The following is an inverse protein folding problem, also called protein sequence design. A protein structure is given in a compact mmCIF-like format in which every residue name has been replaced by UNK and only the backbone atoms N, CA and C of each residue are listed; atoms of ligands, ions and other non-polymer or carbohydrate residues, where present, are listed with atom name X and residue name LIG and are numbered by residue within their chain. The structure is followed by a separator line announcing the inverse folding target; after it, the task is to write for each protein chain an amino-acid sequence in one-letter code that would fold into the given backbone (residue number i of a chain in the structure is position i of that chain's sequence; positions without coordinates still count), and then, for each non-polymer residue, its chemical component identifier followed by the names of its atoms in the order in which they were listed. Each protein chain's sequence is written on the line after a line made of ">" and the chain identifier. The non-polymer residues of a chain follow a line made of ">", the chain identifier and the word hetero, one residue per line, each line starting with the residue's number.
data_IF_146047883892
#
_entry.id   IF_146047883892
#
_cell.length_a   1.000
_cell.length_b   1.000
_cell.length_c   1.000
_cell.angle_alpha   90.00
_cell.angle_beta   90.00
_cell.angle_gamma   90.00
#
_symmetry.space_group_name_H-M   'P 1'
#
loop_
_entity.id
_entity.type
_entity.pdbx_description
1 polymer ?
#
# COMPACT_ATOMS: atom_id res chain seq x y z
N UNK A 1 -32.24 -7.64 -2.02
CA UNK A 1 -32.17 -6.67 -2.99
C UNK A 1 -33.08 -6.40 -4.27
N UNK A 2 -34.10 -6.11 -4.30
CA UNK A 2 -34.86 -5.53 -5.46
C UNK A 2 -35.30 -4.52 -5.81
N UNK A 3 -34.46 -4.06 -6.99
CA UNK A 3 -34.05 -3.08 -7.68
C UNK A 3 -33.10 -2.81 -8.62
N UNK A 4 -32.03 -3.97 -8.62
CA UNK A 4 -30.48 -3.63 -9.26
C UNK A 4 -30.69 -4.69 -10.59
N UNK A 5 -29.99 -3.57 -11.84
CA UNK A 5 -30.18 -4.72 -13.12
C UNK A 5 -29.00 -6.21 -12.58
N UNK A 6 -29.74 -7.23 -13.33
CA UNK A 6 -28.56 -8.21 -13.08
C UNK A 6 -28.50 -8.41 -14.54
N UNK A 7 -27.31 -8.54 -15.09
CA UNK A 7 -27.07 -9.01 -16.29
C UNK A 7 -26.34 -10.65 -16.55
N UNK A 8 -26.35 -11.45 -18.11
CA UNK A 8 -25.78 -12.24 -17.77
C UNK A 8 -24.40 -12.12 -18.12
N UNK A 9 -23.22 -11.90 -18.40
CA UNK A 9 -21.97 -11.41 -19.10
C UNK A 9 -20.87 -12.51 -19.32
N UNK A 10 -20.47 -12.67 -20.72
CA UNK A 10 -19.04 -13.48 -20.39
C UNK A 10 -17.90 -12.34 -20.16
N UNK A 11 -17.38 -13.09 -19.22
CA UNK A 11 -16.06 -11.66 -19.11
C UNK A 11 -14.91 -12.22 -19.75
N UNK A 12 -14.33 -11.38 -20.12
CA UNK A 12 -12.63 -11.18 -20.65
C UNK A 12 -11.64 -11.16 -19.86
N UNK A 13 -10.37 -10.53 -20.45
CA UNK A 13 -9.21 -10.15 -20.35
C UNK A 13 -9.38 -9.16 -18.32
N UNK A 14 -8.97 -9.52 -17.58
CA UNK A 14 -8.22 -8.38 -16.41
C UNK A 14 -7.96 -7.38 -16.68
N UNK A 15 -8.16 -6.38 -16.02
CA UNK A 15 -7.98 -4.96 -16.04
C UNK A 15 -7.22 -4.18 -15.00
N UNK A 16 -6.84 -2.96 -14.84
CA UNK A 16 -6.30 -2.40 -13.80
C UNK A 16 -7.54 -2.32 -12.69
N UNK A 17 -7.18 -2.31 -11.55
CA UNK A 17 -8.37 -2.40 -10.65
C UNK A 17 -9.35 -3.61 -10.18
N UNK A 18 -8.66 -4.70 -10.43
CA UNK A 18 -8.84 -6.30 -10.26
C UNK A 18 -10.48 -6.19 -10.98
N UNK A 19 -10.78 -6.16 -11.75
CA UNK A 19 -11.65 -5.91 -12.87
C UNK A 19 -11.96 -6.68 -13.61
N UNK A 20 -12.25 -8.53 -14.10
CA UNK A 20 -12.73 -8.21 -15.55
C UNK A 20 -13.41 -7.30 -16.82
N UNK A 21 -13.15 -7.53 -17.70
CA UNK A 21 -13.95 -6.41 -18.80
C UNK A 21 -15.41 -7.79 -19.63
N UNK A 22 -16.32 -6.72 -19.60
CA UNK A 22 -17.31 -7.78 -20.62
C UNK A 22 -17.85 -6.69 -21.22
N UNK A 23 -18.66 -7.08 -21.83
CA UNK A 23 -19.65 -6.02 -23.11
C UNK A 23 -20.82 -6.44 -23.02
N UNK A 24 -21.85 -5.26 -22.62
CA UNK A 24 -23.07 -5.33 -23.08
C UNK A 24 -23.95 -4.69 -23.40
N UNK A 25 -24.92 -4.73 -24.39
CA UNK A 25 -25.57 -3.86 -25.58
C UNK A 25 -24.42 -2.38 -25.59
N UNK A 26 -23.29 -3.17 -26.40
CA UNK A 26 -22.37 -2.37 -26.78
C UNK A 26 -21.79 -1.30 -25.64
N UNK A 27 -22.10 -1.63 -24.30
CA UNK A 27 -21.77 -1.07 -23.01
C UNK A 27 -20.02 -1.70 -22.52
N UNK A 28 -18.91 -1.16 -22.04
CA UNK A 28 -18.40 -1.66 -21.92
C UNK A 28 -18.98 -1.98 -19.93
N UNK A 29 -18.08 -3.10 -19.52
CA UNK A 29 -18.90 -3.47 -18.08
C UNK A 29 -17.67 -4.01 -17.12
N UNK A 30 -17.33 -3.26 -16.18
CA UNK A 30 -16.13 -3.64 -15.40
C UNK A 30 -16.52 -4.72 -14.07
N UNK A 31 -16.36 -5.84 -14.55
CA UNK A 31 -17.40 -6.93 -13.55
C UNK A 31 -15.80 -7.14 -12.16
N UNK A 32 -16.44 -7.23 -10.94
CA UNK A 32 -15.50 -7.74 -9.77
C UNK A 32 -16.00 -8.92 -9.42
N UNK A 33 -15.08 -9.73 -8.76
CA UNK A 33 -15.47 -11.38 -8.47
C UNK A 33 -15.65 -12.02 -9.31
N UNK A 34 -15.11 -11.57 -10.55
CA UNK A 34 -14.87 -12.75 -11.64
C UNK A 34 -13.43 -13.19 -11.77
N UNK A 35 -13.46 -14.19 -12.77
CA UNK A 35 -12.03 -14.60 -12.99
C UNK A 35 -11.99 -14.68 -14.61
N UNK A 36 -11.47 -14.35 -15.54
CA UNK A 36 -11.41 -14.07 -17.17
C UNK A 36 -11.51 -15.71 -17.47
N UNK A 37 -12.50 -15.51 -18.86
CA UNK A 37 -13.21 -16.67 -19.05
C UNK A 37 -14.37 -17.64 -18.76
N UNK A 38 -14.88 -16.79 -17.21
CA UNK A 38 -16.09 -17.13 -16.99
C UNK A 38 -17.37 -16.49 -17.34
N UNK A 39 -18.67 -17.35 -17.26
CA UNK A 39 -19.89 -17.09 -17.74
C UNK A 39 -20.40 -16.80 -16.29
N UNK A 40 -21.05 -15.48 -16.06
CA UNK A 40 -21.58 -15.14 -14.41
C UNK A 40 -22.44 -14.52 -14.43
N UNK A 41 -23.74 -14.36 -13.78
CA UNK A 41 -24.71 -13.80 -13.26
C UNK A 41 -24.11 -12.33 -12.22
N UNK A 42 -23.99 -11.03 -12.94
CA UNK A 42 -23.33 -9.85 -12.28
C UNK A 42 -25.12 -9.02 -12.20
N UNK A 43 -24.49 -8.29 -10.74
CA UNK A 43 -25.72 -6.99 -10.45
C UNK A 43 -24.86 -5.60 -11.03
N UNK A 44 -25.63 -4.83 -11.39
CA UNK A 44 -24.81 -3.55 -11.76
C UNK A 44 -24.89 -2.89 -10.46
N UNK A 45 -23.82 -2.70 -10.27
CA UNK A 45 -23.40 -1.28 -8.68
C UNK A 45 -23.47 -0.30 -8.92
N UNK A 46 -23.04 0.07 -10.26
CA UNK A 46 -22.80 1.72 -10.27
C UNK A 46 -22.72 1.82 -11.94
N UNK A 47 -23.27 3.27 -12.42
CA UNK A 47 -23.59 3.26 -13.51
C UNK A 47 -25.42 2.99 -13.89
N UNK A 48 -25.53 4.45 -14.56
CA UNK A 48 -27.00 4.46 -15.34
C UNK A 48 -26.96 4.08 -16.50
N UNK A 49 -28.59 4.05 -17.46
CA UNK A 49 -28.74 3.55 -18.63
C UNK A 49 -28.01 4.89 -19.83
N UNK A 50 -27.38 5.82 -19.57
CA UNK A 50 -26.62 7.05 -20.13
C UNK A 50 -25.22 6.60 -19.95
N UNK A 51 -24.93 5.91 -19.08
CA UNK A 51 -23.33 5.68 -18.56
C UNK A 51 -22.72 5.06 -19.57
N UNK A 52 -21.15 5.40 -19.93
CA UNK A 52 -20.64 4.99 -20.98
C UNK A 52 -20.23 3.72 -20.49
N UNK A 53 -19.91 2.69 -18.93
CA UNK A 53 -19.87 1.80 -18.93
C UNK A 53 -20.74 2.21 -17.55
N UNK A 54 -20.61 0.84 -17.22
CA UNK A 54 -21.15 0.01 -16.01
C UNK A 54 -20.22 -0.66 -15.01
N UNK A 55 -20.35 -1.13 -14.09
CA UNK A 55 -19.90 -1.50 -12.72
C UNK A 55 -20.49 -3.09 -12.29
N UNK A 56 -20.37 -3.77 -12.11
CA UNK A 56 -20.90 -4.96 -11.80
C UNK A 56 -20.08 -5.57 -10.78
N UNK A 57 -20.73 -6.41 -9.65
CA UNK A 57 -20.22 -7.68 -8.98
C UNK A 57 -20.73 -8.83 -9.40
N UNK A 58 -20.33 -9.67 -9.40
CA UNK A 58 -20.42 -11.17 -9.97
C UNK A 58 -21.14 -12.08 -8.74
N UNK A 59 -22.34 -12.20 -8.55
CA UNK A 59 -23.46 -12.08 -7.96
C UNK A 59 -23.44 -14.41 -7.69
N UNK A 60 -23.30 -14.88 -9.39
CA UNK A 60 -23.50 -16.30 -9.69
C UNK A 60 -22.54 -16.49 -10.62
N UNK A 61 -22.10 -17.47 -10.56
CA UNK A 61 -21.17 -18.36 -11.38
C UNK A 61 -21.49 -19.56 -12.22
N UNK A 62 -22.33 -19.00 -13.69
CA UNK A 62 -22.43 -20.49 -14.51
C UNK A 62 -21.85 -21.30 -15.09
N UNK A 63 -20.47 -21.08 -15.71
CA UNK A 63 -19.54 -21.34 -16.01
C UNK A 63 -18.35 -20.90 -15.46
N UNK A 64 -17.78 -21.92 -14.97
CA UNK A 64 -16.61 -21.35 -13.45
C UNK A 64 -15.12 -21.36 -14.38
N UNK A 65 -14.47 -20.76 -13.88
CA UNK A 65 -13.06 -21.05 -14.53
C UNK A 65 -12.17 -22.16 -13.42
N UNK A 66 -11.24 -23.24 -14.08
CA UNK A 66 -10.26 -23.90 -13.14
C UNK A 66 -9.79 -22.73 -12.00
N UNK A 67 -8.96 -21.49 -12.41
CA UNK A 67 -8.43 -20.83 -11.51
C UNK A 67 -9.14 -20.35 -10.27
N UNK A 68 -10.75 -20.41 -10.03
CA UNK A 68 -11.68 -20.12 -9.70
C UNK A 68 -11.41 -21.03 -8.25
N UNK A 69 -11.27 -20.50 -6.64
CA UNK A 69 -11.48 -21.18 -5.61
C UNK A 69 -12.34 -20.39 -4.60
N UNK A 70 -12.72 -21.46 -3.99
CA UNK A 70 -13.42 -20.75 -2.87
C UNK A 70 -12.62 -19.70 -1.76
N UNK A 71 -12.91 -18.45 -1.52
CA UNK A 71 -12.57 -17.14 -1.13
C UNK A 71 -12.16 -17.90 0.56
N UNK A 72 -11.36 -17.34 0.52
CA UNK A 72 -10.72 -17.27 2.34
C UNK A 72 -11.03 -16.67 3.39
N UNK A 73 -11.42 -15.71 2.97
CA UNK A 73 -12.41 -15.06 3.73
C UNK A 73 -13.74 -14.56 3.73
N UNK A 74 -14.66 -15.62 4.21
CA UNK A 74 -16.43 -15.10 3.76
C UNK A 74 -16.74 -14.30 3.77
N UNK A 75 -16.31 -13.25 4.34
CA UNK A 75 -17.10 -11.43 4.49
C UNK A 75 -16.80 -11.18 3.44
N UNK A 76 -15.53 -11.59 2.84
CA UNK A 76 -14.97 -10.76 1.72
C UNK A 76 -15.80 -11.64 -0.02
N UNK A 77 -16.34 -12.76 0.36
CA UNK A 77 -16.72 -13.52 -0.71
C UNK A 77 -17.57 -13.20 -1.34
N UNK A 78 -17.87 -12.55 -2.37
CA UNK A 78 -19.43 -11.59 -3.03
C UNK A 78 -20.30 -12.50 -3.39
N UNK A 79 -19.84 -14.02 -3.52
CA UNK A 79 -21.18 -15.10 -3.79
C UNK A 79 -21.94 -14.73 -2.50
N UNK A 80 -21.44 -15.57 -1.50
CA UNK A 80 -21.73 -15.49 -0.07
C UNK A 80 -22.32 -14.25 0.70
N UNK A 81 -21.51 -13.07 0.46
CA UNK A 81 -21.94 -12.23 0.73
C UNK A 81 -23.44 -11.69 0.14
N UNK A 82 -23.71 -11.83 -1.11
CA UNK A 82 -24.66 -11.29 -1.60
C UNK A 82 -26.75 -12.33 -1.33
N UNK A 83 -25.74 -13.99 -1.23
CA UNK A 83 -26.66 -14.65 -0.86
C UNK A 83 -27.63 -14.01 0.63
N UNK A 84 -26.74 -13.50 1.41
CA UNK A 84 -27.15 -13.06 2.59
C UNK A 84 -27.59 -11.44 2.69
N UNK A 85 -27.92 -11.16 0.98
CA UNK A 85 -28.36 -9.85 1.09
C UNK A 85 -26.94 -8.69 1.67
N UNK A 86 -26.04 -9.44 1.79
CA UNK A 86 -24.49 -8.07 2.00
C UNK A 86 -23.94 -8.21 1.01
N UNK A 87 -23.15 -6.32 0.83
CA UNK A 87 -22.16 -6.17 0.58
C UNK A 87 -20.50 -6.99 0.37
N UNK A 88 -19.87 -7.23 -0.11
CA UNK A 88 -18.47 -8.08 0.91
C UNK A 88 -17.80 -7.35 0.81
N UNK A 89 -17.11 -7.37 1.68
CA UNK A 89 -15.99 -6.34 3.13
C UNK A 89 -14.88 -6.01 1.76
N UNK A 90 -14.31 -4.99 1.33
CA UNK A 90 -12.97 -5.12 0.70
C UNK A 90 -11.88 -5.46 1.16
N UNK A 91 -10.54 -5.33 0.42
CA UNK A 91 -9.38 -5.51 0.62
C UNK A 91 -9.03 -6.63 0.39
N UNK A 92 -9.52 -7.49 -0.30
CA UNK A 92 -9.34 -8.76 -0.02
C UNK A 92 -9.98 -9.15 -2.26
N UNK A 93 -9.81 -8.78 -3.11
CA UNK A 93 -10.68 -8.29 -4.19
C UNK A 93 -10.25 -9.48 -5.32
N UNK A 94 -8.90 -10.47 -5.37
CA UNK A 94 -8.67 -11.47 -5.66
C UNK A 94 -8.82 -12.80 -5.06
N UNK A 95 -9.58 -12.44 -3.72
CA UNK A 95 -9.42 -13.72 -3.18
C UNK A 95 -10.03 -15.26 -3.66
N UNK A 96 -11.13 -14.79 -4.51
CA UNK A 96 -11.42 -16.32 -5.44
C UNK A 96 -10.83 -16.63 -6.38
N UNK A 97 -9.50 -16.00 -6.30
CA UNK A 97 -8.77 -16.60 -7.53
C UNK A 97 -7.28 -17.19 -6.67
N UNK A 98 -6.95 -18.88 -7.11
CA UNK A 98 -6.07 -19.26 -6.76
C UNK A 98 -4.91 -18.42 -7.02
N UNK A 99 -3.67 -18.47 -6.35
CA UNK A 99 -2.72 -17.58 -5.98
C UNK A 99 -1.39 -17.80 -6.96
N UNK A 100 -1.67 -18.84 -7.73
CA UNK A 100 -0.87 -18.94 -8.76
C UNK A 100 -1.10 -17.93 -9.95
N UNK A 101 -2.66 -18.13 -10.36
CA UNK A 101 -3.39 -17.19 -11.20
C UNK A 101 -3.50 -15.84 -10.95
N UNK A 102 -3.49 -15.20 -9.92
CA UNK A 102 -3.57 -14.12 -9.26
C UNK A 102 -1.99 -13.28 -9.80
N UNK A 103 -0.85 -13.95 -9.61
CA UNK A 103 0.47 -13.53 -9.97
C UNK A 103 0.13 -13.68 -11.55
N UNK A 104 -0.24 -14.47 -12.15
CA UNK A 104 -0.38 -14.68 -13.65
C UNK A 104 -1.01 -13.03 -14.03
N UNK A 105 -2.28 -13.07 -13.51
CA UNK A 105 -3.41 -11.27 -14.01
C UNK A 105 -2.23 -10.15 -13.50
N UNK A 106 -1.27 -10.33 -12.44
CA UNK A 106 -0.37 -9.00 -12.06
C UNK A 106 0.77 -8.76 -12.93
N UNK A 107 0.83 -10.07 -13.54
CA UNK A 107 2.00 -10.09 -14.75
C UNK A 107 1.41 -9.42 -15.92
N UNK A 108 0.28 -10.04 -16.41
CA UNK A 108 -0.67 -9.69 -17.80
C UNK A 108 -1.08 -8.08 -17.45
N UNK A 109 -1.56 -7.94 -16.50
CA UNK A 109 -2.17 -6.35 -16.51
C UNK A 109 -0.90 -5.21 -16.41
N UNK A 110 0.05 -5.58 -15.74
CA UNK A 110 1.34 -4.62 -15.76
C UNK A 110 1.88 -4.60 -17.12
N UNK A 111 1.67 -5.37 -17.92
CA UNK A 111 2.07 -5.84 -19.48
C UNK A 111 1.16 -4.90 -19.95
N UNK A 112 -0.17 -4.80 -20.21
CA UNK A 112 -1.41 -4.29 -20.44
C UNK A 112 -1.21 -2.94 -20.56
N UNK A 113 -0.88 -2.17 -19.12
CA UNK A 113 -0.61 -1.02 -18.88
C UNK A 113 0.34 -0.33 -19.29
N UNK A 114 1.97 -0.91 -19.37
CA UNK A 114 2.49 -0.77 -19.83
C UNK A 114 3.00 0.16 -21.42
N UNK A 115 2.00 -1.18 -21.82
CA UNK A 115 1.92 -0.71 -23.29
C UNK A 115 0.95 0.16 -23.86
N UNK A 116 -0.08 0.28 -23.16
CA UNK A 116 -1.18 1.37 -23.20
C UNK A 116 -0.82 2.55 -22.53
N UNK A 117 -0.18 2.62 -21.39
CA UNK A 117 -0.08 3.97 -21.28
C UNK A 117 1.25 4.66 -21.18
N UNK A 118 2.08 3.82 -21.00
CA UNK A 118 3.91 4.19 -21.55
C UNK A 118 4.16 4.27 -22.90
N UNK A 119 3.33 3.29 -24.01
CA UNK A 119 3.67 2.83 -25.01
C UNK A 119 5.30 2.11 -24.68
N UNK A 120 5.36 1.33 -23.67
CA UNK A 120 6.39 0.65 -23.66
C UNK A 120 6.22 -0.85 -23.81
N UNK A 121 7.10 -1.70 -24.72
CA UNK A 121 7.06 -3.04 -24.52
C UNK A 121 7.48 -3.75 -23.93
N UNK A 122 7.25 -4.30 -22.91
CA UNK A 122 8.01 -4.68 -21.89
C UNK A 122 8.56 -6.08 -22.42
N UNK A 123 8.44 -6.57 -23.55
CA UNK A 123 8.82 -7.87 -23.99
C UNK A 123 10.22 -8.03 -24.41
N UNK A 124 10.38 -6.75 -25.05
CA UNK A 124 12.04 -6.63 -25.72
C UNK A 124 13.05 -5.69 -24.56
N UNK A 125 12.35 -6.38 -23.03
CA UNK A 125 13.70 -5.92 -22.14
C UNK A 125 14.30 -7.10 -21.81
N UNK A 126 15.77 -6.87 -21.68
CA UNK A 126 16.59 -7.98 -21.59
C UNK A 126 16.49 -7.94 -19.55
N UNK A 127 15.76 -8.64 -19.62
CA UNK A 127 16.00 -9.12 -17.83
C UNK A 127 15.57 -10.53 -17.82
N UNK A 128 16.05 -10.84 -16.24
CA UNK A 128 16.24 -12.38 -15.79
C UNK A 128 14.54 -12.83 -15.34
N UNK A 129 13.69 -11.59 -15.21
CA UNK A 129 12.71 -11.86 -14.60
C UNK A 129 11.34 -12.12 -15.44
N UNK A 130 11.59 -12.42 -16.92
CA UNK A 130 10.71 -12.46 -18.33
C UNK A 130 9.69 -13.68 -17.85
N UNK A 131 8.51 -13.99 -18.07
CA UNK A 131 7.82 -14.98 -18.17
C UNK A 131 7.55 -15.71 -19.55
N UNK A 132 7.27 -16.31 -19.77
CA UNK A 132 6.77 -17.80 -21.65
C UNK A 132 6.24 -16.67 -21.80
N UNK A 133 5.11 -15.64 -21.83
CA UNK A 133 4.38 -15.11 -22.29
C UNK A 133 4.61 -13.49 -22.69
N UNK A 134 6.34 -13.15 -22.30
CA UNK A 134 6.75 -11.96 -22.67
C UNK A 134 6.01 -11.42 -21.99
N UNK A 135 5.57 -11.45 -20.39
CA UNK A 135 5.27 -10.36 -19.65
C UNK A 135 6.53 -10.83 -18.46
N UNK A 136 6.55 -9.37 -17.17
CA UNK A 136 7.04 -9.59 -16.33
C UNK A 136 6.39 -10.51 -14.90
N UNK A 137 7.25 -11.68 -14.27
CA UNK A 137 6.82 -12.43 -13.79
C UNK A 137 6.75 -11.65 -12.27
N UNK A 138 5.67 -11.72 -11.68
CA UNK A 138 5.21 -11.30 -10.52
C UNK A 138 5.40 -12.05 -9.60
N UNK A 139 6.67 -11.92 -8.76
CA UNK A 139 7.59 -13.01 -7.80
C UNK A 139 6.38 -12.54 -6.27
N UNK A 140 6.60 -14.23 -6.22
CA UNK A 140 5.70 -14.39 -4.71
C UNK A 140 6.71 -14.03 -3.69
N UNK A 141 6.26 -12.98 -2.75
CA UNK A 141 7.20 -13.20 -1.40
C UNK A 141 6.96 -13.97 -0.43
N UNK A 142 8.05 -14.56 0.64
CA UNK A 142 8.10 -14.86 2.00
C UNK A 142 7.37 -14.20 2.56
N UNK A 143 6.89 -14.82 3.57
CA UNK A 143 5.48 -13.85 4.68
C UNK A 143 4.18 -13.67 4.39
N UNK A 144 3.66 -14.53 3.35
CA UNK A 144 2.09 -14.90 3.31
C UNK A 144 2.20 -16.32 3.21
N UNK A 145 0.94 -16.80 3.99
CA UNK A 145 0.68 -18.38 3.95
C UNK A 145 0.85 -18.75 2.61
N UNK A 146 0.28 -20.02 2.36
CA UNK A 146 -0.01 -20.44 0.49
C UNK A 146 -1.52 -20.03 0.11
N UNK A 147 -2.48 -19.44 0.89
CA UNK A 147 -3.22 -18.92 0.60
C UNK A 147 -3.21 -17.24 0.48
N UNK A 148 -2.23 -16.74 0.73
CA UNK A 148 -1.79 -15.69 0.35
C UNK A 148 -2.40 -14.73 1.63
N UNK A 149 -2.45 -15.30 2.63
CA UNK A 149 -3.13 -14.76 4.02
C UNK A 149 -1.70 -14.03 5.18
N UNK A 150 -1.66 -13.86 6.46
CA UNK A 150 -1.33 -13.05 7.48
C UNK A 150 0.20 -12.65 7.01
N UNK A 151 0.40 -11.40 5.87
CA UNK A 151 1.03 -10.70 5.87
C UNK A 151 1.46 -9.35 5.86
N UNK A 152 -0.07 -9.04 6.54
CA UNK A 152 -0.36 -7.35 6.82
C UNK A 152 -0.13 -7.01 8.33
N UNK A 153 0.54 -6.32 8.29
CA UNK A 153 1.27 -5.88 9.56
C UNK A 153 0.46 -4.85 9.85
N UNK A 154 -0.13 -3.73 9.18
CA UNK A 154 -1.18 -2.73 9.55
C UNK A 154 -2.02 -2.66 8.79
N UNK A 155 -3.14 -2.49 9.85
CA UNK A 155 -4.74 -2.33 9.22
C UNK A 155 -5.60 -1.17 10.10
N UNK A 156 -6.15 -0.48 9.13
CA UNK A 156 -7.10 0.29 10.05
C UNK A 156 -8.36 -0.67 9.57
N UNK A 157 -9.41 0.13 10.93
CA UNK A 157 -10.93 -0.34 10.78
C UNK A 157 -11.36 0.68 11.28
N UNK A 158 -12.65 0.76 10.40
CA UNK A 158 -13.89 1.91 11.36
C UNK A 158 -14.83 0.74 12.73
N UNK A 159 -15.16 1.75 13.22
CA UNK A 159 -16.13 0.95 14.17
C UNK A 159 -17.42 1.28 14.15
N UNK A 160 -18.53 0.33 14.53
CA UNK A 160 -19.90 0.37 14.18
C UNK A 160 -20.31 -0.24 15.54
N UNK A 161 -21.14 0.39 16.49
CA UNK A 161 -21.72 -0.45 17.49
C UNK A 161 -20.36 -0.95 18.25
N UNK A 162 -19.46 -0.66 18.46
CA UNK A 162 -18.14 -0.58 19.20
C UNK A 162 -17.21 -1.74 18.56
N UNK A 163 -17.91 -2.60 17.60
CA UNK A 163 -17.30 -3.67 16.82
C UNK A 163 -16.65 -3.00 15.66
N UNK A 164 -14.82 -3.74 15.49
CA UNK A 164 -14.31 -3.26 15.01
C UNK A 164 -14.98 -3.51 13.22
N UNK A 165 -14.90 -3.09 11.95
CA UNK A 165 -15.20 -3.12 10.77
C UNK A 165 -14.60 -2.50 9.44
N UNK A 166 -15.22 -3.08 8.88
CA UNK A 166 -14.60 -2.60 7.26
C UNK A 166 -15.45 -2.15 6.14
N UNK A 167 -15.17 -1.28 5.29
CA UNK A 167 -15.78 -0.76 4.38
C UNK A 167 -16.23 -1.89 2.98
N UNK A 168 -17.19 -1.99 2.48
CA UNK A 168 -17.21 -2.59 0.89
C UNK A 168 -16.72 -1.97 0.18
N UNK A 169 -16.20 -2.49 -0.98
CA UNK A 169 -15.70 -1.57 -2.06
C UNK A 169 -16.92 -0.29 -2.70
N UNK A 170 -15.86 0.83 -2.62
CA UNK A 170 -17.27 2.31 -3.23
C UNK A 170 -18.66 2.47 -2.46
N UNK A 171 -18.15 1.93 -1.13
CA UNK A 171 -18.92 2.16 -0.12
C UNK A 171 -19.16 2.92 1.05
N UNK A 172 -20.10 3.46 1.80
CA UNK A 172 -19.71 4.18 2.91
C UNK A 172 -20.51 3.54 4.05
N UNK A 173 -20.78 1.97 4.31
CA UNK A 173 -21.12 1.72 5.06
C UNK A 173 -20.41 0.71 5.45
N UNK A 174 -20.09 0.51 7.16
CA UNK A 174 -19.15 -0.31 7.98
C UNK A 174 -20.05 -2.03 8.10
N UNK A 175 -19.34 -3.28 7.56
CA UNK A 175 -19.52 -4.14 8.05
C UNK A 175 -18.88 -4.66 9.22
N UNK A 176 -19.50 -4.92 10.41
CA UNK A 176 -18.75 -5.53 11.42
C UNK A 176 -17.76 -6.96 11.20
N UNK A 177 -16.35 -6.94 12.15
CA UNK A 177 -16.20 -8.07 11.72
C UNK A 177 -15.55 -8.98 12.59
N UNK A 178 -15.95 -10.41 12.38
CA UNK A 178 -15.04 -11.57 13.31
C UNK A 178 -13.80 -11.36 13.23
N UNK A 179 -12.83 -11.31 11.88
CA UNK A 179 -11.61 -11.19 11.53
C UNK A 179 -10.86 -10.69 10.35
N UNK A 180 -9.84 -10.50 10.45
CA UNK A 180 -9.01 -9.96 9.53
C UNK A 180 -7.86 -11.25 8.89
N UNK A 181 -8.29 -12.13 7.74
CA UNK A 181 -7.31 -13.35 7.43
C UNK A 181 -5.81 -12.62 6.89
N UNK A 182 -6.01 -11.74 6.46
CA UNK A 182 -4.73 -10.88 5.56
C UNK A 182 -3.66 -10.19 6.77
N UNK A 183 -4.31 -10.25 7.66
CA UNK A 183 -3.94 -9.40 8.69
C UNK A 183 -2.68 -10.53 9.43
N UNK A 184 -1.38 -10.45 10.06
CA UNK A 184 -0.43 -11.17 10.75
C UNK A 184 -1.66 -12.02 12.01
N UNK A 185 -1.16 -13.02 11.97
CA UNK A 185 -1.81 -14.50 12.63
C UNK A 185 -1.97 -13.41 14.16
N UNK A 186 -0.39 -12.66 14.42
CA UNK A 186 -0.62 -12.17 16.69
C UNK A 186 -2.18 -10.93 16.15
N UNK A 187 -2.29 -10.67 15.09
CA UNK A 187 -3.96 -9.80 15.38
C UNK A 187 -4.96 -10.31 15.10
N UNK A 188 -4.91 -11.52 14.59
CA UNK A 188 -6.15 -12.31 14.78
C UNK A 188 -6.27 -13.12 16.58
N UNK A 189 -5.11 -13.42 16.86
CA UNK A 189 -4.49 -14.32 18.09
C UNK A 189 -4.84 -13.22 19.34
N UNK A 190 -4.71 -11.73 19.31
CA UNK A 190 -5.17 -10.92 20.41
C UNK A 190 -6.35 -10.81 20.42
N UNK A 191 -6.89 -11.13 19.79
CA UNK A 191 -8.99 -11.01 20.50
C UNK A 191 -9.34 -9.79 20.63
N UNK A 192 -8.99 -9.01 19.96
CA UNK A 192 -9.60 -7.67 19.87
C UNK A 192 -10.54 -7.56 18.85
N UNK A 193 -10.84 -8.30 18.10
CA UNK A 193 -12.35 -8.42 17.07
C UNK A 193 -12.91 -8.41 18.24
N UNK A 194 -12.94 -8.88 19.19
CA UNK A 194 -14.19 -9.17 20.63
C UNK A 194 -14.40 -8.00 21.34
N UNK A 195 -13.30 -6.76 21.47
CA UNK A 195 -13.45 -5.44 22.65
C UNK A 195 -14.73 -4.71 22.05
N UNK A 196 -14.95 -3.88 22.51
CA UNK A 196 -15.98 -3.02 22.57
C UNK A 196 -15.30 -2.04 22.26
N UNK A 197 -14.76 -1.18 21.41
CA UNK A 197 -14.19 0.05 21.00
C UNK A 197 -15.57 1.69 20.96
N UNK A 198 -16.82 1.34 21.62
CA UNK A 198 -17.81 2.53 21.67
C UNK A 198 -17.22 3.58 21.76
N UNK A 199 -17.74 4.46 21.11
CA UNK A 199 -16.79 5.77 21.23
C UNK A 199 -15.69 6.04 20.49
N UNK A 200 -15.10 5.33 19.98
CA UNK A 200 -14.25 5.03 18.53
C UNK A 200 -14.63 5.75 17.31
N UNK A 201 -14.03 6.42 16.42
CA UNK A 201 -14.51 6.10 15.22
C UNK A 201 -13.47 4.90 14.09
N UNK A 202 -12.82 4.81 14.41
CA UNK A 202 -11.54 3.88 13.91
C UNK A 202 -10.68 3.54 14.63
N UNK A 203 -10.01 2.43 14.63
CA UNK A 203 -8.70 1.78 15.25
C UNK A 203 -7.73 1.46 14.23
N UNK A 204 -6.38 1.58 14.36
CA UNK A 204 -5.36 1.32 13.42
C UNK A 204 -4.86 0.55 14.30
N UNK A 205 -4.47 -0.72 13.83
CA UNK A 205 -3.98 -2.18 14.78
C UNK A 205 -2.60 -1.99 13.76
N UNK A 206 -1.83 -2.45 14.55
CA UNK A 206 0.34 -2.49 14.18
C UNK A 206 0.83 -3.43 14.74
N UNK A 207 0.90 -4.43 14.18
CA UNK A 207 2.22 -5.81 14.62
C UNK A 207 3.75 -5.35 13.96
N UNK A 208 4.17 -4.72 14.75
CA UNK A 208 5.81 -4.19 14.09
C UNK A 208 6.71 -5.47 13.92
N UNK A 209 6.82 -5.49 12.85
CA UNK A 209 7.71 -6.63 12.41
C UNK A 209 6.61 -8.16 12.18
N UNK A 210 5.51 -7.47 12.06
CA UNK A 210 4.55 -8.44 12.13
C UNK A 210 4.64 -9.71 13.58
N UNK A 211 4.82 -9.27 14.63
CA UNK A 211 4.86 -10.11 15.40
C UNK A 211 3.93 -9.33 16.81
N UNK A 212 3.86 -9.80 17.87
CA UNK A 212 3.32 -9.43 19.20
C UNK A 212 4.20 -8.25 20.20
N UNK A 213 4.25 -7.62 20.99
CA UNK A 213 3.06 -7.04 21.02
C UNK A 213 2.25 -5.73 19.88
N UNK A 214 1.16 -5.65 19.65
CA UNK A 214 0.54 -5.03 19.32
C UNK A 214 0.30 -3.88 19.76
N UNK A 215 0.22 -2.39 19.12
CA UNK A 215 -0.19 -1.20 18.99
C UNK A 215 -1.49 -1.07 18.72
N UNK A 216 -2.17 -0.30 19.55
CA UNK A 216 -3.49 0.33 19.01
C UNK A 216 -3.70 1.92 18.70
N UNK A 217 -3.86 2.31 17.67
CA UNK A 217 -4.12 3.73 17.99
C UNK A 217 -5.61 3.92 17.55
N UNK A 218 -6.47 4.32 18.38
CA UNK A 218 -7.84 4.56 18.76
C UNK A 218 -7.89 5.92 18.42
N UNK A 219 -8.61 6.37 17.18
CA UNK A 219 -9.17 7.15 16.84
C UNK A 219 -10.79 7.93 17.68
N UNK A 220 -10.66 8.89 17.47
CA UNK A 220 -11.60 9.54 18.60
C UNK A 220 -12.51 10.56 17.67
N UNK A 221 -13.66 10.98 16.89
CA UNK A 221 -14.25 12.04 16.36
C UNK A 221 -14.38 13.25 17.18
N UNK A 222 -14.21 14.49 16.64
CA UNK A 222 -14.99 15.53 17.51
C UNK A 222 -16.27 14.86 18.52
N UNK A 223 -16.24 15.36 19.94
CA UNK A 223 -17.06 14.96 20.68
C UNK A 223 -18.55 15.71 20.09
N UNK A 224 -19.34 14.99 19.50
CA UNK A 224 -20.76 14.81 18.84
C UNK A 224 -21.55 13.55 19.84
N UNK A 225 -21.36 12.71 20.36
CA UNK A 225 -21.80 11.77 20.90
C UNK A 225 -22.01 12.26 22.37
N UNK A 226 -22.57 11.10 22.78
CA UNK A 226 -22.94 10.95 24.48
C UNK A 226 -21.42 10.70 25.39
N UNK A 227 -20.80 9.92 25.08
CA UNK A 227 -19.96 9.30 26.16
C UNK A 227 -18.49 10.38 25.97
N UNK A 228 -18.68 10.44 27.49
CA UNK A 228 -17.33 11.09 27.81
C UNK A 228 -16.29 10.10 26.99
N UNK A 229 -15.09 11.21 26.64
CA UNK A 229 -13.74 10.42 26.53
C UNK A 229 -13.00 9.57 27.67
N UNK A 230 -13.30 9.94 28.92
CA UNK A 230 -13.27 8.67 29.90
C UNK A 230 -13.82 7.71 30.23
N UNK A 231 -14.59 7.21 29.56
CA UNK A 231 -15.04 6.43 29.77
C UNK A 231 -14.76 5.21 28.64
N UNK A 232 -14.45 5.90 27.55
CA UNK A 232 -13.65 4.90 26.62
C UNK A 232 -12.18 4.54 26.69
N UNK A 233 -11.70 5.61 27.48
CA UNK A 233 -9.98 5.33 28.01
C UNK A 233 -9.85 4.01 29.18
N UNK A 234 -11.21 4.52 30.50
CA UNK A 234 -11.13 3.15 31.17
C UNK A 234 -11.54 1.84 30.67
N UNK A 235 -12.08 1.60 29.69
CA UNK A 235 -12.36 0.65 29.43
C UNK A 235 -11.56 0.29 28.38
N UNK A 236 -10.81 0.77 27.80
CA UNK A 236 -9.11 0.28 27.12
C UNK A 236 -8.25 -0.27 27.98
N UNK A 237 -8.37 0.45 29.31
CA UNK A 237 -7.26 0.12 30.42
C UNK A 237 -7.57 -0.86 30.57
N UNK A 238 -8.95 -1.18 31.32
CA UNK A 238 -9.64 -2.84 31.88
C UNK A 238 -8.78 -4.12 30.33
N UNK A 239 -9.30 -3.94 29.05
CA UNK A 239 -9.24 -4.75 28.00
C UNK A 239 -8.12 -4.85 27.90
N UNK A 240 -7.05 -4.38 27.96
CA UNK A 240 -5.29 -4.38 28.00
C UNK A 240 -4.87 -5.08 29.13
N UNK A 241 -5.24 -4.50 30.37
CA UNK A 241 -4.93 -4.92 31.49
C UNK A 241 -5.31 -7.00 31.28
N UNK A 242 -5.96 -7.32 30.49
CA UNK A 242 -6.47 -8.40 30.13
C UNK A 242 -5.80 -9.31 28.76
N UNK A 243 -4.93 -8.35 28.01
CA UNK A 243 -4.71 -9.36 26.59
C UNK A 243 -2.86 -8.82 26.78
N UNK A 244 -2.15 -9.26 27.11
CA UNK A 244 -0.42 -8.92 27.33
C UNK A 244 0.20 -8.98 25.90
N UNK A 245 -1.20 -9.51 24.84
CA UNK A 245 -0.74 -9.50 23.60
C UNK A 245 -1.06 -8.05 22.97
N UNK A 246 -1.62 -7.10 23.26
CA UNK A 246 -1.62 -5.46 22.79
C UNK A 246 -0.62 -4.78 24.35
N UNK A 247 0.11 -4.60 23.52
CA UNK A 247 1.41 -3.86 24.15
C UNK A 247 1.45 -2.33 24.54
N UNK A 248 0.58 -1.46 23.57
CA UNK A 248 0.49 -0.12 23.64
C UNK A 248 -1.17 0.33 23.11
N UNK A 249 -1.69 1.76 23.50
CA UNK A 249 -2.84 2.03 23.68
C UNK A 249 -3.09 3.51 23.29
N UNK A 250 -2.89 3.95 22.15
CA UNK A 250 -2.68 5.34 21.91
C UNK A 250 -3.89 5.83 21.28
N UNK A 251 -4.82 7.10 22.05
CA UNK A 251 -5.64 7.70 22.01
C UNK A 251 -5.36 8.77 20.84
N UNK A 252 -6.26 9.15 19.98
CA UNK A 252 -6.03 10.06 18.82
C UNK A 252 -7.06 10.82 18.51
N UNK A 253 -7.56 12.00 19.29
CA UNK A 253 -8.70 12.68 19.17
C UNK A 253 -8.47 14.26 18.53
N UNK A 254 -9.26 13.65 17.46
CA UNK A 254 -9.35 15.07 16.52
C UNK A 254 -9.14 16.26 16.70
N UNK A 255 -9.03 17.75 16.75
CA UNK A 255 -9.29 18.58 17.27
C UNK A 255 -9.48 19.54 15.91
N UNK A 256 -10.77 20.21 16.44
CA UNK A 256 -11.38 21.09 15.13
C UNK A 256 -10.04 22.04 14.64
N UNK A 257 -9.80 21.93 13.25
CA UNK A 257 -9.28 23.10 12.83
C UNK A 257 -8.79 24.75 13.47
N UNK A 258 -7.76 25.42 14.16
CA UNK A 258 -8.15 26.46 14.46
C UNK A 258 -8.60 27.77 13.07
N UNK A 259 -9.47 28.45 13.58
CA UNK A 259 -10.24 29.52 12.63
C UNK A 259 -8.83 30.54 12.12
N UNK A 260 -8.00 30.65 12.32
CA UNK A 260 -6.95 32.03 12.00
C UNK A 260 -6.24 31.53 10.93
N UNK A 261 -6.47 32.56 9.97
CA UNK A 261 -5.17 32.90 8.99
C UNK A 261 -5.12 32.20 7.64
N UNK A 262 -5.85 31.88 6.64
CA UNK A 262 -6.14 31.19 5.75
C UNK A 262 -5.23 31.70 4.40
N UNK A 263 -4.35 30.38 4.61
CA UNK A 263 -2.55 30.66 3.68
C UNK A 263 -3.25 29.22 2.76
N UNK A 264 -2.92 29.51 1.47
CA UNK A 264 -3.40 28.49 0.37
C UNK A 264 -2.82 26.89 0.47
N UNK A 265 -1.37 26.90 1.40
CA UNK A 265 -0.98 25.49 1.86
C UNK A 265 -1.32 24.78 3.19
N UNK A 266 -2.53 25.31 3.63
CA UNK A 266 -2.84 25.09 4.72
C UNK A 266 -4.29 24.45 4.66
N UNK A 267 -4.83 23.48 3.43
CA UNK A 267 -5.23 22.92 3.05
C UNK A 267 -5.25 21.29 3.15
N UNK A 268 -3.59 21.38 3.24
CA UNK A 268 -2.85 19.95 2.87
C UNK A 268 -2.85 19.39 5.11
N UNK A 269 -2.52 20.00 5.80
CA UNK A 269 -2.62 19.73 7.15
C UNK A 269 -3.74 19.33 7.50
N UNK A 270 -3.69 17.66 8.11
CA UNK A 270 -4.53 17.22 8.63
C UNK A 270 -5.09 17.98 9.80
N UNK A 271 -6.47 18.16 10.25
CA UNK A 271 -6.66 17.79 11.88
C UNK A 271 -5.49 18.33 12.77
N UNK A 272 -5.04 19.13 13.77
CA UNK A 272 -4.72 18.55 14.87
C UNK A 272 -4.59 17.34 15.39
N UNK A 273 -3.89 16.22 15.89
CA UNK A 273 -4.31 15.27 16.38
C UNK A 273 -3.79 15.13 17.56
N UNK A 274 -4.20 15.40 18.58
CA UNK A 274 -3.76 15.32 20.32
C UNK A 274 -3.93 13.91 20.96
N UNK A 275 -2.96 13.11 20.52
CA UNK A 275 -2.15 11.96 20.67
C UNK A 275 -1.84 11.33 22.48
N UNK A 276 -2.72 11.05 23.22
CA UNK A 276 -2.30 10.50 24.49
C UNK A 276 -2.01 9.33 24.77
N UNK A 277 -1.17 8.84 25.66
CA UNK A 277 -0.86 7.02 25.75
C UNK A 277 -1.94 6.86 26.88
N UNK A 278 -2.47 5.42 26.49
CA UNK A 278 -3.39 5.02 27.68
C UNK A 278 -2.48 3.96 28.20
N UNK A 279 -2.04 3.07 27.40
CA UNK A 279 -0.98 2.00 27.95
C UNK A 279 0.16 2.27 27.03
N UNK A 280 1.45 1.86 27.64
CA UNK A 280 2.81 1.40 26.62
C UNK A 280 3.57 2.75 26.36
N UNK A 281 3.78 2.71 25.51
CA UNK A 281 4.73 3.64 24.57
C UNK A 281 4.24 4.24 23.36
N UNK A 282 4.28 5.57 22.74
CA UNK A 282 3.60 6.36 21.88
C UNK A 282 4.11 6.05 20.36
N UNK A 283 5.04 5.09 20.44
CA UNK A 283 5.82 5.06 19.47
C UNK A 283 6.11 3.77 18.94
N UNK A 284 6.17 3.37 17.90
CA UNK A 284 6.39 2.05 17.24
C UNK A 284 7.63 1.16 16.84
N UNK A 285 7.87 0.21 16.78
CA UNK A 285 9.34 0.29 16.44
C UNK A 285 9.48 -1.19 15.09
N UNK A 286 9.77 -0.72 14.21
CA UNK A 286 10.01 -1.42 13.14
C UNK A 286 11.35 -1.71 12.78
N UNK A 287 11.79 -2.99 12.43
CA UNK A 287 13.02 -3.77 12.13
C UNK A 287 13.31 -3.30 10.87
N UNK A 288 14.94 -2.61 10.81
CA UNK A 288 15.43 -2.47 9.38
C UNK A 288 16.06 -3.84 8.94
N UNK A 289 16.06 -4.14 7.27
CA UNK A 289 16.42 -4.90 6.82
C UNK A 289 17.92 -4.49 6.80
N UNK A 290 18.74 -3.60 6.77
CA UNK A 290 19.65 -2.88 7.15
C UNK A 290 20.07 -1.87 8.53
N UNK A 291 20.94 -2.04 9.01
CA UNK A 291 21.68 -2.22 9.96
C UNK A 291 22.13 -0.33 10.04
N UNK A 292 21.78 0.52 10.96
CA UNK A 292 22.60 1.89 11.01
C UNK A 292 22.94 1.71 12.26
N UNK A 293 24.78 1.77 12.07
CA UNK A 293 25.44 1.60 13.72
C UNK A 293 24.57 -0.05 14.09
N UNK A 294 24.55 0.70 15.68
CA UNK A 294 23.91 -0.35 16.48
C UNK A 294 22.53 -0.15 16.60
N UNK A 295 22.21 0.20 15.56
CA UNK A 295 20.53 0.33 15.78
C UNK A 295 19.74 -0.76 14.62
N UNK A 296 19.01 -1.37 14.77
CA UNK A 296 17.98 -2.75 14.23
C UNK A 296 17.21 -2.60 13.95
N UNK A 297 16.45 -1.10 14.58
CA UNK A 297 15.13 -0.64 14.48
C UNK A 297 14.78 0.73 14.03
N UNK A 298 13.80 1.47 13.29
CA UNK A 298 13.60 2.40 13.28
C UNK A 298 12.51 3.07 14.06
N UNK A 299 12.16 4.01 14.93
CA UNK A 299 11.31 4.40 15.88
C UNK A 299 10.16 5.24 14.99
N UNK A 300 9.50 5.03 14.79
CA UNK A 300 7.81 6.31 14.27
C UNK A 300 6.94 6.57 15.16
N UNK A 301 6.56 7.71 14.76
CA UNK A 301 5.39 7.61 15.63
C UNK A 301 4.07 7.13 15.05
N UNK A 302 2.88 7.84 15.90
CA UNK A 302 1.66 6.68 15.70
C UNK A 302 1.25 7.01 14.10
N UNK A 303 1.26 7.69 13.71
CA UNK A 303 0.97 8.30 11.85
C UNK A 303 2.01 7.93 11.24
N UNK A 304 3.43 7.26 11.24
CA UNK A 304 4.73 7.26 10.74
C UNK A 304 4.28 5.88 9.75
N UNK A 305 4.34 6.14 8.51
CA UNK A 305 4.65 4.95 7.58
C UNK A 305 6.13 4.21 7.74
N UNK A 306 5.22 2.99 7.54
CA UNK A 306 6.21 1.64 7.41
C UNK A 306 5.60 1.08 6.02
N UNK A 307 6.76 -0.23 5.68
CA UNK A 307 5.61 -0.86 4.72
C UNK A 307 4.57 -2.15 5.79
N UNK A 308 3.78 -2.34 4.87
CA UNK A 308 2.47 -3.19 5.34
C UNK A 308 2.80 -4.74 5.39
N UNK A 309 3.30 -4.82 4.67
CA UNK A 309 3.61 -6.58 4.24
C UNK A 309 4.81 -6.91 5.55
N UNK A 310 5.38 -7.79 6.17
CA UNK A 310 6.44 -7.89 7.41
C UNK A 310 7.70 -7.72 5.98
N UNK A 311 7.49 -9.09 5.23
CA UNK A 311 8.70 -8.86 4.39
C UNK A 311 9.22 -8.16 2.94
N UNK A 312 7.86 -6.84 2.83
CA UNK A 312 8.17 -5.71 2.20
C UNK A 312 9.51 -4.86 2.40
N UNK A 313 10.23 -4.75 3.30
CA UNK A 313 11.46 -4.02 3.24
C UNK A 313 12.73 -4.57 3.16
N UNK A 314 12.63 -5.80 3.76
CA UNK A 314 13.65 -6.77 3.36
C UNK A 314 13.55 -7.21 1.95
N UNK A 315 12.63 -7.78 1.24
CA UNK A 315 12.30 -7.79 -0.40
C UNK A 315 12.69 -6.57 -1.52
N UNK A 316 12.04 -5.67 -0.98
CA UNK A 316 12.49 -4.22 -1.37
C UNK A 316 13.75 -3.91 -1.43
N UNK A 317 15.02 -3.68 -0.43
CA UNK A 317 15.87 -3.46 -0.35
C UNK A 317 17.15 -4.41 -0.97
N UNK A 318 16.33 -5.96 -0.95
CA UNK A 318 17.37 -6.80 -1.58
C UNK A 318 16.96 -6.56 -3.56
N UNK A 319 15.80 -6.85 -3.55
CA UNK A 319 15.78 -6.21 -4.92
C UNK A 319 16.57 -4.79 -5.57
N UNK A 320 16.43 -3.49 -4.90
CA UNK A 320 16.96 -2.68 -5.69
C UNK A 320 18.69 -2.85 -5.36
N UNK A 321 19.61 -3.43 -3.79
CA UNK A 321 20.78 -4.28 -3.98
C UNK A 321 20.56 -4.63 -5.15
N UNK A 322 20.31 -6.02 -5.74
CA UNK A 322 20.70 -6.54 -7.16
C UNK A 322 20.59 -5.81 -8.25
N UNK A 323 20.04 -4.55 -8.57
CA UNK A 323 19.80 -3.95 -9.61
C UNK A 323 20.70 -2.96 -9.19
N UNK A 324 20.82 -1.94 -8.80
CA UNK A 324 21.90 -0.40 -8.64
C UNK A 324 23.29 -1.14 -8.39
N UNK A 325 23.77 -0.41 -9.09
CA UNK A 325 25.10 -0.23 -8.39
C UNK A 325 25.80 0.90 -7.87
N UNK A 326 25.82 1.36 -6.22
CA UNK A 326 26.23 1.95 -5.69
C UNK A 326 27.90 1.72 -4.98
N UNK A 327 28.52 2.27 -5.56
CA UNK A 327 29.93 1.57 -5.00
C UNK A 327 30.27 2.47 -3.45
N UNK A 328 31.80 2.23 -2.84
CA UNK A 328 32.09 2.56 -1.86
C UNK A 328 32.37 4.10 -1.77
N UNK A 329 32.42 5.12 -1.03
CA UNK A 329 32.88 6.47 -1.39
C UNK A 329 31.64 6.91 -2.18
N UNK A 330 31.01 6.88 -2.93
CA UNK A 330 29.74 7.15 -3.80
C UNK A 330 28.83 7.98 -2.93
N UNK A 331 27.83 8.41 -4.00
CA UNK A 331 27.18 9.38 -3.52
C UNK A 331 25.38 9.00 -3.92
N UNK A 332 24.22 8.79 -3.50
CA UNK A 332 22.98 8.80 -3.72
C UNK A 332 21.82 9.61 -2.84
N UNK A 333 21.02 10.27 -3.97
CA UNK A 333 19.60 10.73 -3.34
C UNK A 333 18.60 9.94 -3.29
N UNK A 334 17.89 9.61 -2.05
CA UNK A 334 16.69 8.85 -1.72
C UNK A 334 15.43 9.97 -1.33
N UNK A 335 14.57 10.18 -2.51
CA UNK A 335 13.33 11.02 -2.98
C UNK A 335 12.25 10.72 -2.10
N UNK A 336 11.55 10.69 -1.49
CA UNK A 336 10.14 10.60 -0.88
C UNK A 336 10.56 9.19 0.35
N UNK A 337 11.91 9.47 0.86
CA UNK A 337 12.50 8.60 1.46
C UNK A 337 12.33 8.01 3.14
N UNK A 338 10.77 8.43 3.48
CA UNK A 338 9.92 8.33 4.38
C UNK A 338 10.63 8.42 5.68
N UNK A 339 11.18 7.07 6.35
CA UNK A 339 11.78 6.90 7.61
C UNK A 339 13.38 6.39 7.22
N UNK A 340 13.12 6.14 5.51
CA UNK A 340 14.80 6.25 5.16
C UNK A 340 14.98 4.58 5.15
N UNK A 341 14.40 3.80 4.59
CA UNK A 341 14.13 2.12 4.11
C UNK A 341 15.55 2.36 3.46
N UNK A 342 15.42 2.95 2.15
CA UNK A 342 16.92 3.23 0.90
C UNK A 342 17.58 3.98 1.54
N UNK A 343 17.52 5.05 2.09
CA UNK A 343 18.52 5.82 2.95
C UNK A 343 19.10 5.15 3.78
N UNK A 344 19.07 3.78 4.27
CA UNK A 344 20.02 3.37 5.58
C UNK A 344 20.68 2.21 4.55
N UNK A 345 20.12 1.23 3.21
CA UNK A 345 20.98 0.95 2.70
C UNK A 345 21.86 1.47 1.21
N UNK A 346 21.50 2.57 1.30
CA UNK A 346 22.38 3.52 0.41
C UNK A 346 23.40 4.04 1.46
N UNK A 347 22.90 4.28 2.40
CA UNK A 347 24.41 4.29 3.56
C UNK A 347 25.18 3.87 3.74
N UNK A 348 24.84 2.23 3.91
CA UNK A 348 25.55 1.02 4.01
C UNK A 348 26.15 0.78 2.98
N UNK A 349 25.94 1.32 1.97
CA UNK A 349 26.78 1.07 0.73
C UNK A 349 28.02 1.74 0.61
N UNK A 350 27.76 3.11 0.49
CA UNK A 350 28.49 4.12 0.38
C UNK A 350 29.66 4.26 1.76
N UNK A 351 28.92 3.81 2.50
CA UNK A 351 30.17 3.59 3.99
C UNK A 351 30.58 5.60 4.12
N UNK A 352 31.07 5.57 5.33
CA UNK A 352 31.82 6.32 5.79
C UNK A 352 31.87 8.16 5.16
N UNK A 353 32.71 7.62 3.57
CA UNK A 353 33.53 8.37 2.61
C UNK A 353 32.68 8.88 1.62
N UNK A 354 31.14 8.34 1.69
CA UNK A 354 30.25 8.74 0.82
C UNK A 354 29.07 9.93 1.02
N UNK A 355 28.31 10.10 0.43
CA UNK A 355 26.99 10.72 0.83
C UNK A 355 25.90 10.47 0.25
N UNK A 356 24.80 10.37 1.06
CA UNK A 356 23.38 10.24 0.90
C UNK A 356 22.45 11.07 1.31
N UNK A 357 21.59 11.37 0.63
CA UNK A 357 20.87 12.60 0.53
C UNK A 357 19.26 12.59 0.98
N UNK A 358 18.37 12.17 2.27
CA UNK A 358 17.24 11.39 2.04
C UNK A 358 16.47 12.87 2.13
N UNK A 359 15.23 12.85 1.43
CA UNK A 359 14.09 13.95 1.18
C UNK A 359 12.94 13.19 1.55
N UNK A 360 12.32 13.65 2.49
CA UNK A 360 10.76 13.20 2.94
C UNK A 360 10.37 14.58 3.30
N UNK A 361 8.73 14.70 3.21
CA UNK A 361 8.21 16.11 3.07
C UNK A 361 7.01 15.97 4.22
N UNK A 362 7.19 14.43 4.69
CA UNK A 362 5.95 14.50 5.66
C UNK A 362 7.22 14.53 7.24
N UNK A 363 6.99 15.99 8.03
CA UNK A 363 7.60 15.92 9.73
C UNK A 363 7.95 14.89 10.61
N UNK A 364 7.01 14.29 10.38
CA UNK A 364 7.00 12.84 11.23
C UNK A 364 7.71 11.79 11.05
N UNK A 365 7.57 11.49 9.59
CA UNK A 365 8.49 10.77 9.26
C UNK A 365 9.77 11.43 9.22
N UNK A 366 9.94 12.35 8.91
CA UNK A 366 11.52 12.91 8.80
C UNK A 366 12.16 13.20 10.36
N UNK A 367 11.61 13.51 10.94
CA UNK A 367 11.91 13.15 12.22
C UNK A 367 12.54 12.43 12.93
N UNK A 368 11.92 10.77 12.03
CA UNK A 368 11.94 9.80 12.32
C UNK A 368 13.18 9.25 11.99
N UNK A 369 13.71 9.54 10.41
CA UNK A 369 14.97 9.34 9.94
C UNK A 369 15.97 10.31 10.54
N UNK A 370 15.85 11.58 10.81
CA UNK A 370 16.85 12.44 11.29
C UNK A 370 16.97 11.30 12.96
N UNK A 371 16.38 10.79 13.48
CA UNK A 371 16.94 10.20 14.80
C UNK A 371 17.60 9.15 14.60
N UNK A 372 17.42 7.99 13.15
CA UNK A 372 17.63 6.80 13.19
C UNK A 372 19.17 7.54 12.32
N UNK A 373 19.29 8.46 11.57
CA UNK A 373 20.66 8.81 10.70
C UNK A 373 21.64 9.94 12.08
N UNK A 374 21.45 10.11 13.09
CA UNK A 374 22.01 11.04 13.95
C UNK A 374 22.91 10.35 14.33
N UNK A 375 24.19 11.11 14.02
CA UNK A 375 25.51 10.47 14.13
C UNK A 375 26.42 10.08 12.68
N UNK A 376 25.48 9.48 12.24
CA UNK A 376 25.92 8.87 10.53
C UNK A 376 26.29 10.21 9.64
N UNK A 377 27.66 9.95 9.26
CA UNK A 377 28.21 11.26 8.66
C UNK A 377 28.03 11.27 7.29
N UNK A 378 27.88 10.10 7.08
CA UNK A 378 27.26 10.23 5.16
C UNK A 378 26.26 10.66 4.63
N UNK A 379 25.10 10.79 5.58
CA UNK A 379 24.00 11.12 5.69
C UNK A 379 23.05 12.59 5.78
N UNK A 380 22.34 12.99 5.34
CA UNK A 380 21.69 14.18 5.32
C UNK A 380 20.38 13.96 5.30
N UNK A 381 19.72 14.30 6.18
CA UNK A 381 18.13 14.21 5.70
C UNK A 381 17.35 16.07 6.03
N UNK A 382 16.70 16.07 5.28
CA UNK A 382 16.03 17.31 4.63
C UNK A 382 14.79 17.34 4.57
N UNK A 383 14.39 18.01 5.23
CA UNK A 383 12.90 17.93 5.14
C UNK A 383 12.08 19.07 4.22
N UNK A 384 11.54 18.01 2.99
CA UNK A 384 11.16 18.74 1.79
C UNK A 384 10.50 17.78 1.34
N UNK A 385 9.44 18.50 -0.14
CA UNK A 385 8.87 17.82 -1.09
C UNK A 385 10.26 17.64 -1.95
N UNK A 386 9.87 16.67 -2.46
CA UNK A 386 10.95 15.98 -4.16
C UNK A 386 10.75 16.84 -5.38
N UNK A 387 9.73 17.59 -5.36
CA UNK A 387 9.21 18.78 -6.16
C UNK A 387 10.24 19.83 -5.43
N UNK A 388 10.10 20.83 -4.50
CA UNK A 388 10.65 21.92 -3.88
C UNK A 388 12.33 21.48 -4.02
N UNK A 389 12.77 20.53 -3.89
CA UNK A 389 14.57 20.02 -3.93
C UNK A 389 14.83 19.33 -5.23
N UNK A 390 13.63 19.69 -6.28
CA UNK A 390 13.84 18.88 -7.78
C UNK A 390 14.98 19.87 -8.66
N UNK A 391 15.43 21.34 -8.47
CA UNK A 391 15.73 22.29 -8.76
C UNK A 391 17.56 22.61 -8.11
N UNK A 392 17.66 21.58 -7.10
CA UNK A 392 18.88 21.69 -6.12
C UNK A 392 19.28 20.37 -6.51
N UNK A 393 18.71 19.52 -6.64
CA UNK A 393 19.47 18.19 -7.16
C UNK A 393 20.30 18.31 -7.65
N UNK A 394 21.60 17.66 -7.07
CA UNK A 394 22.89 17.56 -7.81
C UNK A 394 23.13 16.15 -9.00
N UNK A 395 24.24 16.25 -9.18
CA UNK A 395 25.01 15.28 -10.35
C UNK A 395 25.43 14.22 -8.84
N UNK A 396 24.61 13.05 -9.09
CA UNK A 396 25.21 11.51 -8.18
C UNK A 396 25.21 10.30 -8.67
N UNK A 397 25.73 9.34 -7.94
CA UNK A 397 25.86 8.20 -8.80
C UNK A 397 24.30 6.95 -8.87
N UNK A 398 23.38 7.18 -7.96
CA UNK A 398 21.92 7.34 -7.88
C UNK A 398 20.84 7.85 -7.10
N UNK A 399 19.99 8.03 -7.83
CA UNK A 399 18.85 8.84 -7.16
C UNK A 399 17.50 6.98 -6.85
N UNK A 400 17.19 7.27 -6.31
CA UNK A 400 15.97 6.51 -5.91
C UNK A 400 14.88 6.97 -5.51
N UNK A 401 13.45 6.36 -5.64
CA UNK A 401 12.38 7.10 -5.46
C UNK A 401 11.21 6.39 -5.80
N UNK A 402 10.47 6.10 -4.36
CA UNK A 402 9.12 6.01 -3.88
C UNK A 402 7.75 6.47 -4.33
N UNK A 403 7.66 7.51 -5.13
CA UNK A 403 6.84 8.49 -4.69
C UNK A 403 5.25 7.22 -4.27
N UNK A 404 4.43 8.32 -4.28
CA UNK A 404 2.93 7.83 -3.81
C UNK A 404 2.46 7.42 -4.97
N UNK A 405 0.78 6.95 -4.56
CA UNK A 405 0.50 6.17 -5.66
C UNK A 405 -0.37 7.19 -7.26
N UNK A 406 0.06 8.77 -7.02
CA UNK A 406 -0.06 9.69 -7.63
C UNK A 406 1.05 9.03 -8.96
N UNK A 407 2.18 8.52 -8.54
CA UNK A 407 3.20 8.91 -9.38
C UNK A 407 4.41 10.06 -8.72
N UNK A 408 5.82 10.18 -9.77
CA UNK A 408 6.37 11.28 -9.71
C UNK A 408 5.97 12.52 -10.30
N UNK A 409 6.18 13.66 -9.87
CA UNK A 409 5.49 15.11 -10.57
C UNK A 409 6.64 15.54 -11.96
N UNK A 410 6.06 15.50 -13.13
CA UNK A 410 6.85 15.67 -14.03
C UNK A 410 7.77 16.74 -14.01
N UNK A 411 7.72 18.00 -13.09
CA UNK A 411 8.88 18.43 -12.09
C UNK A 411 10.10 17.78 -11.68
N UNK A 412 9.71 16.84 -11.06
CA UNK A 412 10.97 15.84 -9.84
C UNK A 412 11.17 15.37 -10.92
N UNK A 413 11.18 14.42 -12.44
CA UNK A 413 11.59 13.89 -13.49
C UNK A 413 12.46 14.86 -13.97
N UNK A 414 11.75 15.38 -14.56
CA UNK A 414 13.02 16.78 -15.11
C UNK A 414 14.19 17.73 -14.13
N UNK A 415 14.08 17.59 -12.92
CA UNK A 415 14.82 17.63 -11.84
C UNK A 415 16.06 16.55 -12.09
N UNK A 416 15.39 15.41 -11.93
CA UNK A 416 16.42 14.30 -11.87
C UNK A 416 17.22 14.45 -13.10
N UNK A 417 16.58 14.36 -14.03
CA UNK A 417 17.22 14.31 -15.56
C UNK A 417 18.25 15.25 -15.29
N UNK A 418 17.77 16.72 -15.02
CA UNK A 418 18.63 17.51 -15.30
C UNK A 418 20.02 17.65 -14.33
N UNK A 419 19.53 16.74 -13.46
CA UNK A 419 20.78 16.77 -12.40
C UNK A 419 22.25 15.29 -12.74
N UNK A 420 21.61 14.40 -13.81
CA UNK A 420 21.98 13.44 -14.21
C UNK A 420 22.90 12.42 -13.49
N UNK A 421 21.80 11.70 -13.38
CA UNK A 421 22.49 10.67 -11.86
C UNK A 421 23.04 9.82 -13.08
N UNK A 422 23.94 8.59 -12.02
CA UNK A 422 24.71 7.80 -12.93
C UNK A 422 23.14 6.47 -13.65
N UNK A 423 22.45 6.15 -12.24
CA UNK A 423 21.47 5.72 -12.11
C UNK A 423 20.33 6.15 -11.86
N UNK A 424 19.02 5.21 -12.17
CA UNK A 424 17.67 5.60 -11.48
C UNK A 424 16.93 4.30 -10.80
N UNK A 425 16.67 4.37 -9.90
CA UNK A 425 16.13 2.97 -9.30
C UNK A 425 14.13 3.71 -9.01
N UNK A 426 13.26 3.50 -9.38
CA UNK A 426 12.00 4.05 -9.33
C UNK A 426 10.96 2.76 -8.67
N UNK A 427 10.57 2.82 -7.83
CA UNK A 427 9.39 2.00 -7.16
C UNK A 427 8.17 2.53 -7.42
N UNK A 428 7.10 1.61 -7.61
CA UNK A 428 5.61 2.09 -7.68
C UNK A 428 4.55 1.01 -7.13
N UNK A 429 3.87 1.15 -6.09
CA UNK A 429 2.85 0.81 -6.06
C UNK A 429 1.21 0.51 -6.88
N UNK A 430 1.86 1.05 -8.08
CA UNK A 430 0.58 1.92 -9.01
C UNK A 430 1.18 1.84 -10.50
N UNK A 431 0.71 0.78 -11.32
CA UNK A 431 1.25 0.56 -12.61
C UNK A 431 0.52 1.52 -13.67
N UNK A 432 -0.25 2.45 -13.20
CA UNK A 432 -0.55 3.38 -14.62
C UNK A 432 0.28 4.30 -14.61
N UNK A 433 0.74 4.97 -13.06
CA UNK A 433 1.53 5.76 -13.16
C UNK A 433 2.94 6.02 -12.96
N UNK A 434 3.18 4.71 -12.85
CA UNK A 434 4.60 4.01 -13.03
C UNK A 434 4.52 3.99 -14.48
N UNK A 435 3.94 3.36 -15.64
CA UNK A 435 4.02 3.49 -17.06
C UNK A 435 4.38 4.74 -17.66
N UNK A 436 3.54 6.19 -17.19
CA UNK A 436 3.36 7.57 -17.47
C UNK A 436 4.62 8.06 -17.30
N UNK A 437 5.02 7.84 -15.89
CA UNK A 437 6.78 8.18 -15.57
C UNK A 437 7.40 7.35 -16.02
N UNK A 438 7.39 6.51 -16.68
CA UNK A 438 8.70 5.78 -17.09
C UNK A 438 8.54 5.81 -18.87
N UNK A 439 7.49 6.38 -19.55
CA UNK A 439 7.40 7.28 -20.67
C UNK A 439 8.03 8.70 -20.93
N UNK A 440 7.85 9.16 -19.80
CA UNK A 440 8.53 10.73 -19.52
C UNK A 440 9.82 10.70 -19.36
N UNK A 441 10.73 9.36 -18.68
CA UNK A 441 11.96 8.94 -18.47
C UNK A 441 12.64 8.86 -19.53
N UNK A 442 11.59 8.05 -20.58
CA UNK A 442 11.98 7.19 -21.51
C UNK A 442 12.48 8.58 -23.32
N UNK A 443 11.46 9.45 -22.77
CA UNK A 443 11.61 10.69 -23.66
C UNK A 443 12.82 11.53 -23.09
N UNK A 444 13.11 11.45 -22.12
CA UNK A 444 14.82 12.12 -21.83
C UNK A 444 15.63 11.49 -22.23
N UNK A 445 15.30 9.95 -22.52
CA UNK A 445 16.76 9.29 -23.12
C UNK A 445 17.39 8.61 -21.91
N UNK A 446 16.41 8.11 -20.78
CA UNK A 446 16.68 6.78 -20.07
C UNK A 446 15.93 5.68 -20.48
N UNK A 447 16.25 4.61 -20.29
CA UNK A 447 16.20 2.99 -20.84
C UNK A 447 15.98 2.30 -19.64
N UNK A 448 15.32 1.78 -19.25
CA UNK A 448 14.55 0.22 -18.24
C UNK A 448 15.97 -0.70 -18.82
N UNK A 449 16.68 -0.57 -18.25
CA UNK A 449 17.52 -1.87 -18.37
C UNK A 449 17.39 -3.36 -17.24
N UNK A 450 16.21 -3.00 -16.06
CA UNK A 450 15.99 -4.18 -15.58
C UNK A 450 14.80 -3.82 -14.62
N UNK A 451 13.87 -5.19 -14.39
CA UNK A 451 12.54 -4.33 -13.88
C UNK A 451 11.94 -5.71 -13.22
N UNK A 452 11.33 -5.36 -12.05
CA UNK A 452 10.84 -7.04 -11.12
C UNK A 452 9.34 -6.10 -10.61
N UNK A 453 8.65 -7.16 -11.19
CA UNK A 453 7.00 -7.45 -10.44
C UNK A 453 7.12 -7.75 -8.90
N UNK A 454 6.95 -7.49 -7.79
CA UNK A 454 6.83 -7.84 -6.22
C UNK A 454 5.30 -8.06 -5.98
N UNK A 455 4.52 -9.35 -5.88
CA UNK A 455 3.41 -9.61 -5.34
C UNK A 455 3.28 -9.55 -3.49
N UNK A 456 3.44 -8.17 -3.28
CA UNK A 456 3.49 -7.28 -1.98
C UNK A 456 2.08 -7.49 -0.85
N UNK A 457 1.44 -8.02 -1.57
CA UNK A 457 -0.68 -8.14 -1.72
C UNK A 457 -1.32 -9.15 -2.18
N UNK A 458 -0.42 -10.09 -1.99
CA UNK A 458 -1.81 -11.62 -2.28
C UNK A 458 -3.05 -11.50 -2.19
N UNK A 459 -3.92 -11.87 -2.61
CA UNK A 459 -5.43 -11.38 -2.64
C UNK A 459 -6.20 -10.32 -3.00
N UNK A 460 -4.85 -9.57 -3.45
CA UNK A 460 -5.88 -7.92 -3.94
C UNK A 460 -5.04 -8.02 -5.30
N UNK A 461 -5.19 -6.95 -5.99
CA UNK A 461 -5.10 -6.79 -7.28
C UNK A 461 -3.76 -5.70 -7.42
N UNK A 462 -3.23 -5.54 -6.42
CA UNK A 462 -2.14 -4.37 -5.94
C UNK A 462 -0.98 -5.33 -6.43
N UNK A 463 0.17 -4.16 -7.04
CA UNK A 463 1.23 -5.20 -7.48
C UNK A 463 2.25 -3.85 -6.95
N UNK A 464 3.75 -4.15 -6.52
CA UNK A 464 4.96 -3.24 -6.60
C UNK A 464 5.43 -3.45 -7.87
N UNK A 465 6.21 -2.63 -8.52
CA UNK A 465 7.08 -2.43 -9.84
C UNK A 465 8.44 -1.75 -8.64
N UNK A 466 9.67 -2.53 -9.42
CA UNK A 466 10.87 -1.67 -9.23
C UNK A 466 11.89 -1.87 -10.27
N UNK A 467 12.25 -0.87 -10.87
CA UNK A 467 13.07 -0.37 -12.36
C UNK A 467 14.11 0.45 -12.32
N UNK A 468 15.26 -0.52 -12.93
CA UNK A 468 16.34 0.56 -12.83
C UNK A 468 16.49 0.99 -14.05
N UNK A 469 16.38 1.99 -14.18
CA UNK A 469 16.65 3.43 -15.39
C UNK A 469 17.97 3.21 -15.49
N UNK A 470 18.82 3.78 -17.14
CA UNK A 470 20.35 4.14 -16.96
C UNK A 470 19.84 5.04 -18.12
N UNK A 471 21.28 6.20 -18.61
CA UNK A 471 21.44 6.26 -20.07
C UNK A 471 22.24 5.28 -21.17
N UNK A 472 22.12 5.31 -22.33
CA UNK A 472 22.68 4.55 -22.98
C UNK A 472 23.99 5.10 -23.38
#
# INVERSE_FOLDING_TARGET
>A
MTGHQILTLAVGQMSHGGHCVARHEGRVVFVRHAVPGETVRAVVTDGSSTSRFWRADVIDVLEGSDHRRRHPWKQADALRAYDHDQLPVGGADYGHITDVHQRRLKSQVFRDTMQRIGSIDISTLDTDHMGPEGDIIAEHLPGADAAGMHWRTRVSFGVVGGSLAMKPSRSHELIPLRSMPLAVESVGASGIFSWNFAGARSVDVVAPGGEEPLTLIVRTGSPSGSESPTGLEGRLMDLAASSPKVGSIILAAETAPSRRGRRRYDQLQPSSVDYRVVVGDRTISEPLPTPVGDRLAVTLPPEGFWQIHRSAPSALVRTVDRMAHLPAGGSAIDLYAGAGLFTAWAASRTGASGQVLSVEAASPTSDAARKLFAGVPNVEVVQATAESTANRLVTSDLVVLDPPRTGAAKRVLSGIDAADPGQIIYISCDPASFARDSRLLCDLGWTIRDIALLDLYPNTHHMESVALFERS
#
